data_IF_342041906069
#
_entry.id   IF_342041906069
#
_cell.length_a   1.000
_cell.length_b   1.000
_cell.length_c   1.000
_cell.angle_alpha   90.00
_cell.angle_beta   90.00
_cell.angle_gamma   90.00
#
_symmetry.space_group_name_H-M   'P 1'
#
loop_
_entity.id
_entity.type
_entity.pdbx_description
1 polymer ?
#
# COMPACT_ATOMS: atom_id res chain seq x y z
N UNK A 1 -12.75 -21.03 -0.60
CA UNK A 1 -10.88 -21.77 -0.70
C UNK A 1 -10.20 -21.20 0.46
N UNK A 2 -10.07 -19.62 0.26
CA UNK A 2 -8.69 -18.54 1.08
C UNK A 2 -9.73 -18.96 2.67
N UNK A 3 -11.07 -18.31 2.87
CA UNK A 3 -11.82 -18.50 3.48
C UNK A 3 -11.27 -19.87 4.40
N UNK A 4 -11.58 -20.59 3.91
CA UNK A 4 -11.54 -22.40 4.70
C UNK A 4 -9.85 -22.44 5.53
N UNK A 5 -8.85 -21.63 4.61
CA UNK A 5 -7.93 -21.75 4.95
C UNK A 5 -7.50 -21.17 6.11
N UNK A 6 -8.23 -20.21 6.20
CA UNK A 6 -8.50 -19.04 6.97
C UNK A 6 -8.70 -19.31 8.46
N UNK A 7 -10.19 -20.18 8.40
CA UNK A 7 -10.87 -20.74 9.40
C UNK A 7 -9.91 -21.66 10.34
N UNK A 8 -8.95 -22.72 9.39
CA UNK A 8 -8.44 -23.69 10.01
C UNK A 8 -7.43 -23.29 10.15
N UNK A 9 -6.57 -22.23 10.12
CA UNK A 9 -5.45 -21.35 10.65
C UNK A 9 -5.75 -20.59 12.10
N UNK A 10 -7.20 -20.26 12.08
CA UNK A 10 -7.83 -19.77 13.51
C UNK A 10 -7.53 -20.70 14.69
N UNK A 11 -8.47 -21.65 14.07
CA UNK A 11 -8.77 -23.28 14.67
C UNK A 11 -7.42 -23.74 15.37
N UNK A 12 -6.19 -22.98 14.77
CA UNK A 12 -4.88 -23.65 15.75
C UNK A 12 -4.13 -22.28 16.27
N UNK A 13 -4.87 -21.48 17.08
CA UNK A 13 -4.25 -20.19 17.27
C UNK A 13 -4.48 -20.91 18.72
N UNK A 14 -3.17 -20.24 19.53
CA UNK A 14 -3.39 -20.55 21.59
C UNK A 14 -4.38 -20.25 21.94
N UNK A 15 -4.83 -20.95 23.01
CA UNK A 15 -6.07 -21.10 23.73
C UNK A 15 -5.86 -20.03 24.21
N UNK A 16 -5.07 -19.53 24.66
CA UNK A 16 -5.05 -17.85 25.46
C UNK A 16 -5.56 -16.84 24.73
N UNK A 17 -5.05 -17.01 23.36
CA UNK A 17 -5.72 -15.32 22.66
C UNK A 17 -7.37 -15.89 22.06
N UNK A 18 -7.97 -17.07 22.54
CA UNK A 18 -9.01 -17.75 22.23
C UNK A 18 -10.36 -17.34 23.43
N UNK A 19 -9.41 -17.46 24.57
CA UNK A 19 -10.49 -17.27 25.73
C UNK A 19 -10.50 -15.41 26.70
N UNK A 20 -9.95 -15.17 25.73
CA UNK A 20 -9.79 -13.10 26.10
C UNK A 20 -11.14 -12.73 26.42
N UNK A 21 -11.71 -12.57 27.48
CA UNK A 21 -12.97 -11.80 27.84
C UNK A 21 -13.18 -10.52 27.09
N UNK A 22 -11.90 -9.88 26.68
CA UNK A 22 -11.93 -8.45 26.39
C UNK A 22 -11.12 -8.95 25.01
N UNK A 23 -11.30 -8.60 23.64
CA UNK A 23 -10.82 -8.24 22.52
C UNK A 23 -9.35 -7.32 22.93
N UNK A 24 -8.53 -7.70 21.92
CA UNK A 24 -7.31 -6.96 21.95
C UNK A 24 -7.39 -5.62 20.91
N UNK A 25 -7.67 -4.66 21.28
CA UNK A 25 -7.44 -3.50 20.90
C UNK A 25 -5.97 -3.07 19.59
N UNK A 26 -6.62 -3.24 18.28
CA UNK A 26 -5.31 -2.69 17.14
C UNK A 26 -6.15 -1.37 16.98
N UNK A 27 -4.56 -0.92 16.33
CA UNK A 27 -4.71 0.12 15.20
C UNK A 27 -3.26 -1.00 14.09
N UNK A 28 -3.32 -0.90 12.93
CA UNK A 28 -2.92 -1.16 12.24
C UNK A 28 -2.67 0.21 11.02
N UNK A 29 -1.38 -0.63 10.90
CA UNK A 29 -0.25 0.30 10.00
C UNK A 29 -0.29 -0.53 8.24
N UNK A 30 -0.67 -0.22 6.78
CA UNK A 30 -0.37 -1.10 5.72
C UNK A 30 0.19 -0.06 5.10
N UNK A 31 1.43 -0.54 4.87
CA UNK A 31 2.89 -0.29 4.25
C UNK A 31 2.26 0.07 2.28
N UNK A 32 2.81 0.48 1.40
CA UNK A 32 3.27 0.60 0.09
C UNK A 32 3.82 -0.83 -0.35
N UNK A 33 3.85 -0.47 -1.54
CA UNK A 33 4.22 -1.78 -2.49
C UNK A 33 4.10 -2.61 -3.52
N UNK A 34 3.30 -1.48 -4.19
CA UNK A 34 2.69 -2.10 -5.47
C UNK A 34 2.64 -3.46 -5.85
N UNK A 35 2.75 -4.47 -6.51
CA UNK A 35 2.33 -5.47 -6.28
C UNK A 35 2.23 -6.49 -4.93
N UNK A 36 3.31 -6.29 -4.11
CA UNK A 36 3.43 -6.43 -2.69
C UNK A 36 1.60 -6.17 -1.91
N UNK A 37 0.55 -5.46 -2.47
CA UNK A 37 -0.24 -5.49 -1.95
C UNK A 37 -1.01 -6.22 -1.55
N UNK A 38 -0.93 -7.48 -2.31
CA UNK A 38 -1.45 -8.87 -2.68
C UNK A 38 -1.06 -9.68 -1.06
N UNK A 39 -0.16 -8.96 -0.75
CA UNK A 39 0.57 -10.08 0.79
C UNK A 39 -0.64 -9.32 2.22
N UNK A 40 -0.65 -7.96 2.05
CA UNK A 40 -1.76 -7.60 2.68
C UNK A 40 -3.14 -8.13 2.74
N UNK A 41 -3.54 -8.24 1.69
CA UNK A 41 -5.03 -8.79 1.42
C UNK A 41 -4.90 -10.44 2.60
N UNK A 42 -3.78 -11.32 2.14
CA UNK A 42 -3.96 -12.38 2.79
C UNK A 42 -3.49 -12.47 4.62
N UNK A 43 -3.10 -11.04 4.90
CA UNK A 43 -3.20 -10.90 6.43
C UNK A 43 -4.34 -10.08 6.94
N UNK A 44 -5.05 -9.32 6.03
CA UNK A 44 -6.40 -8.67 6.41
C UNK A 44 -7.84 -9.75 6.32
N UNK A 45 -7.60 -10.84 5.60
CA UNK A 45 -8.23 -12.16 5.64
C UNK A 45 -8.63 -12.61 6.89
N UNK A 46 -7.18 -12.72 7.51
CA UNK A 46 -6.81 -13.59 9.04
C UNK A 46 -7.70 -12.41 9.97
N UNK A 47 -6.96 -11.09 10.02
CA UNK A 47 -7.77 -10.03 11.27
C UNK A 47 -9.02 -10.08 10.42
N UNK A 48 -9.38 -9.93 9.71
CA UNK A 48 -10.82 -10.02 9.85
C UNK A 48 -11.81 -10.81 10.34
N UNK A 49 -11.48 -12.27 10.27
CA UNK A 49 -12.00 -13.45 10.61
C UNK A 49 -11.41 -13.37 12.52
N UNK A 50 -11.06 -13.08 12.98
CA UNK A 50 -10.07 -12.43 14.14
C UNK A 50 -10.84 -11.66 15.00
N UNK A 51 -11.35 -10.57 14.32
CA UNK A 51 -12.27 -9.93 14.43
C UNK A 51 -13.89 -10.30 14.56
N UNK A 52 -14.44 -10.84 13.69
CA UNK A 52 -15.66 -11.31 13.34
C UNK A 52 -15.93 -12.42 14.99
N UNK A 53 -14.87 -13.05 14.74
CA UNK A 53 -14.34 -14.01 16.43
C UNK A 53 -14.52 -13.56 17.69
N UNK A 54 -14.47 -12.27 17.95
CA UNK A 54 -14.26 -11.26 19.26
C UNK A 54 -12.86 -11.36 19.39
N UNK A 55 -12.13 -11.96 18.56
CA UNK A 55 -10.56 -12.56 19.74
C UNK A 55 -10.09 -10.97 19.64
N UNK A 56 -10.09 -10.06 18.09
CA UNK A 56 -9.15 -8.67 18.35
C UNK A 56 -10.47 -7.37 18.22
N UNK A 57 -10.16 -6.26 18.20
CA UNK A 57 -10.94 -5.32 17.71
C UNK A 57 -9.99 -3.97 17.08
N UNK A 58 -10.45 -4.22 15.68
CA UNK A 58 -9.48 -2.81 15.03
C UNK A 58 -10.19 -1.61 14.99
N UNK A 59 -9.39 -0.78 15.57
CA UNK A 59 -9.64 0.33 15.69
C UNK A 59 -9.84 1.69 14.75
N UNK A 60 -8.50 1.87 14.43
CA UNK A 60 -8.05 2.61 13.28
C UNK A 60 -6.92 1.55 12.33
N UNK A 61 -7.00 1.99 10.93
CA UNK A 61 -6.17 1.66 9.95
C UNK A 61 -5.75 2.66 8.67
N UNK A 62 -4.37 2.83 8.97
CA UNK A 62 -3.36 4.16 8.39
C UNK A 62 -3.35 2.85 6.78
N UNK A 63 -3.15 3.83 6.04
CA UNK A 63 -2.63 3.31 4.66
C UNK A 63 -1.93 4.22 3.59
N UNK A 64 -0.88 3.72 2.70
CA UNK A 64 -0.73 4.65 1.53
C UNK A 64 -0.29 3.74 0.36
N UNK A 65 -0.19 4.04 -0.99
CA UNK A 65 -0.39 3.69 -1.75
C UNK A 65 -1.15 1.91 -2.00
N UNK A 66 -0.93 1.17 -2.37
CA UNK A 66 -1.51 0.23 -2.11
C UNK A 66 -2.35 -0.31 -1.08
N UNK A 67 -1.64 0.19 0.21
CA UNK A 67 -1.81 -0.29 1.50
C UNK A 67 -3.24 0.12 2.20
N UNK A 68 -3.14 1.75 0.68
CA UNK A 68 -4.90 2.58 0.96
C UNK A 68 -5.73 2.03 0.14
N UNK A 69 -5.56 0.89 -0.80
CA UNK A 69 -6.95 0.38 -1.33
C UNK A 69 -6.84 -0.80 -0.86
N UNK A 70 -6.31 -1.84 0.16
CA UNK A 70 -6.45 -2.71 0.77
C UNK A 70 -7.12 -2.23 2.00
N UNK A 71 -6.96 -0.92 2.87
CA UNK A 71 -7.76 -0.46 3.84
C UNK A 71 -9.14 -0.36 3.22
N UNK A 72 -9.36 0.52 2.11
CA UNK A 72 -10.46 0.37 1.50
C UNK A 72 -11.79 -0.84 1.58
N UNK A 73 -10.69 -1.86 0.77
CA UNK A 73 -11.25 -3.43 0.42
C UNK A 73 -12.10 -4.08 1.86
N UNK A 74 -10.93 -3.70 2.68
CA UNK A 74 -11.49 -3.82 4.53
C UNK A 74 -12.69 -3.36 4.92
N UNK A 75 -12.88 -2.15 4.75
CA UNK A 75 -13.94 -1.26 5.30
C UNK A 75 -15.44 -1.71 4.44
N UNK A 76 -15.24 -2.01 2.86
CA UNK A 76 -16.11 -2.41 2.19
C UNK A 76 -16.36 -3.41 2.20
N UNK A 77 -15.54 -4.69 3.25
CA UNK A 77 -16.13 -6.09 3.24
C UNK A 77 -15.99 -6.79 1.75
N UNK A 78 -14.92 -5.89 1.08
CA UNK A 78 -14.84 -6.82 -0.10
C UNK A 78 -13.24 -7.40 -0.58
N UNK A 79 -12.74 -8.24 0.60
CA UNK A 79 -11.11 -8.25 0.01
C UNK A 79 -10.91 -8.90 -1.43
N UNK A 80 -11.84 -9.71 -1.67
CA UNK A 80 -11.80 -10.44 -2.49
C UNK A 80 -11.69 -9.78 -4.27
N UNK A 81 -12.47 -8.46 -4.16
CA UNK A 81 -11.44 -7.66 -4.60
C UNK A 81 -10.27 -7.18 -5.48
N UNK A 82 -9.32 -7.58 -4.93
CA UNK A 82 -7.99 -7.25 -5.16
C UNK A 82 -7.47 -8.36 -5.72
N UNK A 83 -7.71 -9.28 -5.91
CA UNK A 83 -7.39 -10.39 -7.26
C UNK A 83 -7.66 -9.75 -8.33
N UNK A 84 -9.11 -9.01 -8.74
CA UNK A 84 -9.46 -8.45 -9.79
C UNK A 84 -8.80 -7.28 -10.20
N UNK A 85 -8.60 -6.45 -9.19
CA UNK A 85 -7.88 -5.10 -9.27
C UNK A 85 -6.75 -6.03 -9.52
N UNK A 86 -5.73 -6.91 -9.33
CA UNK A 86 -4.27 -7.07 -9.58
C UNK A 86 -4.05 -7.67 -10.76
N UNK A 87 -5.34 -8.77 -10.98
CA UNK A 87 -5.40 -9.23 -12.85
C UNK A 87 -5.44 -8.29 -13.39
N UNK A 88 -6.19 -6.78 -13.24
CA UNK A 88 -6.19 -6.30 -14.51
C UNK A 88 -4.97 -5.47 -14.50
N UNK A 89 -4.74 -5.02 -13.08
CA UNK A 89 -2.99 -4.06 -13.03
C UNK A 89 -2.30 -4.70 -13.40
N UNK A 90 -1.81 -6.32 -13.12
CA UNK A 90 -1.05 -6.98 -14.04
C UNK A 90 -0.93 -7.51 -15.66
N UNK A 91 -2.31 -7.31 -16.11
CA UNK A 91 -2.41 -7.57 -17.43
C UNK A 91 -1.92 -6.27 -18.41
N UNK A 92 -2.65 -5.00 -17.57
CA UNK A 92 -1.77 -3.57 -18.48
C UNK A 92 -0.54 -3.16 -18.19
N UNK A 93 -0.10 -3.50 -17.03
CA UNK A 93 1.75 -3.44 -16.58
C UNK A 93 2.36 -4.35 -17.87
N UNK A 94 2.08 -5.59 -18.13
CA UNK A 94 2.82 -6.64 -19.15
C UNK A 94 2.53 -6.03 -20.58
N UNK A 95 1.20 -4.72 -21.10
CA UNK A 95 1.44 -4.68 -22.28
C UNK A 95 1.43 -3.18 -22.26
N UNK A 96 1.75 -2.11 -21.56
CA UNK A 96 2.18 -0.78 -21.19
C UNK A 96 3.58 -0.36 -20.87
N UNK A 97 3.70 -0.71 -19.59
CA UNK A 97 4.79 -0.97 -18.70
C UNK A 97 4.25 0.42 -17.49
N UNK A 98 2.81 0.22 -17.65
CA UNK A 98 2.41 1.48 -17.23
C UNK A 98 1.35 0.98 -15.66
N UNK A 99 0.81 1.46 -14.87
CA UNK A 99 -0.11 1.43 -13.64
C UNK A 99 -1.06 2.12 -13.94
N UNK A 100 -1.77 2.26 -15.21
CA UNK A 100 -2.84 3.76 -15.54
C UNK A 100 -4.11 2.92 -14.76
N UNK A 101 -4.71 1.82 -14.87
CA UNK A 101 -5.97 1.35 -14.28
C UNK A 101 -5.73 1.63 -12.55
N UNK A 102 -5.20 1.94 -12.11
CA UNK A 102 -5.01 2.99 -10.67
C UNK A 102 -5.60 4.27 -10.73
N UNK A 103 -6.23 4.86 -12.03
CA UNK A 103 -6.86 5.97 -11.87
C UNK A 103 -8.02 5.53 -12.41
N UNK A 104 -8.37 4.33 -12.44
CA UNK A 104 -9.66 3.66 -12.79
C UNK A 104 -10.14 3.51 -11.46
N UNK A 105 -9.98 3.42 -10.33
CA UNK A 105 -10.34 2.83 -8.83
C UNK A 105 -12.06 2.89 -8.98
N UNK A 106 -12.32 4.60 -9.12
CA UNK A 106 -13.64 4.68 -8.59
C UNK A 106 -14.26 3.90 -9.55
N UNK A 107 -14.40 3.67 -11.07
CA UNK A 107 -15.09 2.86 -11.65
C UNK A 107 -15.37 1.79 -11.24
N UNK A 108 -13.96 1.06 -10.92
CA UNK A 108 -14.09 -0.63 -10.49
C UNK A 108 -14.45 -0.66 -9.21
N UNK A 109 -14.44 0.19 -8.19
CA UNK A 109 -15.36 -0.02 -6.79
C UNK A 109 -16.41 0.69 -6.34
N UNK A 110 -16.76 1.29 -7.79
CA UNK A 110 -18.43 2.59 -7.34
C UNK A 110 -19.50 1.91 -7.05
N UNK A 111 -19.73 0.83 -7.59
CA UNK A 111 -21.20 0.30 -7.20
C UNK A 111 -20.95 -0.88 -5.97
N UNK A 112 -19.52 -0.78 -5.20
CA UNK A 112 -18.95 -2.09 -4.02
C UNK A 112 -19.41 -0.59 -3.34
N UNK A 113 -18.81 0.54 -3.14
CA UNK A 113 -19.02 1.18 -1.88
C UNK A 113 -20.16 1.78 -1.58
N UNK A 114 -20.06 1.49 -0.15
CA UNK A 114 -21.62 1.73 0.14
C UNK A 114 -21.61 3.48 0.43
N UNK A 115 -22.78 4.00 0.46
CA UNK A 115 -23.07 5.12 0.48
C UNK A 115 -23.04 6.14 1.62
N UNK A 116 -22.90 5.28 2.79
CA UNK A 116 -22.24 5.20 4.30
C UNK A 116 -21.39 5.32 4.24
N UNK A 117 -20.25 5.08 3.66
CA UNK A 117 -19.03 4.58 4.34
C UNK A 117 -18.03 5.69 4.47
N UNK A 118 -18.17 6.89 4.20
CA UNK A 118 -17.61 8.41 4.80
C UNK A 118 -17.73 8.36 6.30
N UNK A 119 -18.80 7.98 6.53
CA UNK A 119 -19.46 8.22 8.34
C UNK A 119 -18.84 6.87 8.84
N UNK A 120 -18.59 5.94 8.60
CA UNK A 120 -17.97 4.47 8.76
C UNK A 120 -16.21 4.17 8.79
N UNK A 121 -15.94 5.63 8.33
CA UNK A 121 -14.23 5.37 8.28
C UNK A 121 -13.73 6.65 9.04
N UNK A 122 -14.30 7.54 9.26
CA UNK A 122 -14.22 8.99 9.58
C UNK A 122 -13.53 8.52 10.76
N UNK A 123 -12.65 9.00 10.81
CA UNK A 123 -11.15 9.08 12.02
C UNK A 123 -11.05 7.57 12.49
N UNK A 124 -11.12 6.44 11.92
CA UNK A 124 -10.81 5.05 11.50
C UNK A 124 -9.81 4.88 10.45
N UNK A 125 -10.03 5.19 8.76
CA UNK A 125 -8.93 5.54 8.13
C UNK A 125 -8.17 6.51 7.62
N UNK A 126 -6.99 6.28 7.94
CA UNK A 126 -5.86 7.78 7.54
C UNK A 126 -5.27 6.80 5.70
N UNK A 127 -5.35 8.08 5.47
CA UNK A 127 -4.30 8.06 4.06
C UNK A 127 -3.65 8.62 3.91
N UNK A 128 -2.27 8.54 3.62
CA UNK A 128 -1.25 9.61 3.34
C UNK A 128 -1.07 9.90 1.72
N UNK A 129 -0.63 11.17 1.30
CA UNK A 129 0.02 11.59 0.15
C UNK A 129 1.04 13.02 0.40
N UNK A 130 1.74 12.92 -0.82
CA UNK A 130 2.29 14.01 -0.40
C UNK A 130 2.22 15.18 -1.64
N UNK A 131 2.03 16.48 -1.12
CA UNK A 131 2.19 17.44 -2.10
C UNK A 131 2.93 18.87 -2.02
N UNK A 132 3.70 18.05 -3.13
CA UNK A 132 4.89 18.77 -3.78
C UNK A 132 5.17 20.42 -3.56
N UNK A 133 4.01 20.83 -4.38
CA UNK A 133 3.81 22.49 -3.88
C UNK A 133 3.82 23.12 -2.62
N UNK A 134 3.06 22.42 -1.59
CA UNK A 134 3.31 23.20 -0.24
C UNK A 134 4.87 21.72 0.56
N UNK A 135 5.04 21.01 -0.20
CA UNK A 135 6.16 20.56 0.43
C UNK A 135 5.83 19.81 2.09
N UNK A 136 4.39 19.19 1.63
CA UNK A 136 4.28 18.61 3.21
C UNK A 136 3.63 17.05 2.71
N UNK A 137 3.81 15.98 3.67
CA UNK A 137 2.91 14.97 3.38
C UNK A 137 1.53 15.26 4.22
N UNK A 138 0.48 14.75 3.86
CA UNK A 138 -0.76 15.20 3.93
C UNK A 138 -1.07 13.69 4.28
N UNK A 139 -1.73 13.45 5.97
CA UNK A 139 -2.53 12.55 6.61
C UNK A 139 -4.08 12.81 6.67
N UNK A 140 -5.04 12.20 5.43
CA UNK A 140 -6.61 12.74 5.35
C UNK A 140 -7.21 11.65 6.01
N UNK A 141 -7.92 11.70 6.94
CA UNK A 141 -9.18 10.85 7.66
C UNK A 141 -10.08 11.23 8.08
N UNK A 142 -11.01 12.03 7.32
CA UNK A 142 -12.17 12.97 7.55
C UNK A 142 -12.59 12.72 5.78
N UNK A 143 -13.26 12.29 5.40
CA UNK A 143 -14.13 12.45 3.91
C UNK A 143 -15.18 13.16 3.61
N UNK A 144 -15.68 13.43 2.88
CA UNK A 144 -16.81 14.48 2.15
C UNK A 144 -17.52 13.91 1.67
N UNK A 145 -17.26 12.86 1.21
CA UNK A 145 -18.19 12.09 0.18
C UNK A 145 -17.34 10.79 -0.38
N UNK A 146 -17.88 10.05 -1.13
CA UNK A 146 -17.34 8.64 -1.90
C UNK A 146 -16.20 9.85 -2.79
N UNK A 147 -16.51 10.16 -3.51
CA UNK A 147 -15.43 10.67 -4.62
C UNK A 147 -14.39 11.27 -4.11
N UNK A 148 -14.18 12.23 -2.65
CA UNK A 148 -13.65 12.29 -1.47
C UNK A 148 -12.30 11.75 -1.27
N UNK A 149 -12.96 10.25 -1.05
CA UNK A 149 -12.38 9.53 -0.75
C UNK A 149 -11.04 8.44 -1.31
N UNK A 150 -12.53 8.53 -2.71
CA UNK A 150 -11.41 7.35 -3.97
C UNK A 150 -10.22 8.41 -4.26
N UNK A 151 -10.49 9.65 -4.73
CA UNK A 151 -9.13 10.84 -5.41
C UNK A 151 -8.18 10.88 -4.30
N UNK A 152 -8.86 10.45 -2.94
CA UNK A 152 -7.77 10.39 -1.84
C UNK A 152 -6.68 9.64 -2.32
N UNK A 153 -6.89 8.21 -2.27
CA UNK A 153 -6.41 7.20 -2.61
C UNK A 153 -5.59 6.81 -4.09
N UNK A 154 -6.30 7.59 -5.16
CA UNK A 154 -5.76 8.22 -6.24
C UNK A 154 -4.30 9.09 -6.07
N UNK A 155 -4.44 9.77 -5.25
CA UNK A 155 -3.52 10.34 -4.81
C UNK A 155 -2.56 9.72 -3.99
N UNK A 156 -2.87 9.02 -3.31
CA UNK A 156 -1.76 8.02 -2.32
C UNK A 156 -0.71 6.86 -3.27
N UNK A 157 -1.67 6.40 -4.04
CA UNK A 157 -1.01 5.53 -5.31
C UNK A 157 -0.54 5.97 -6.64
N UNK A 158 -0.28 7.59 -6.67
CA UNK A 158 0.34 8.13 -7.30
C UNK A 158 1.89 8.24 -7.60
N UNK A 159 2.50 7.34 -8.17
CA UNK A 159 3.84 7.14 -8.17
C UNK A 159 4.48 7.46 -9.87
N UNK A 160 4.89 8.56 -9.59
CA UNK A 160 6.00 9.57 -10.80
C UNK A 160 6.10 8.51 -12.41
N UNK A 161 5.25 9.05 -13.46
CA UNK A 161 5.36 8.75 -14.25
C UNK A 161 5.07 6.99 -14.74
N UNK A 162 4.80 6.30 -13.69
CA UNK A 162 4.06 4.99 -13.80
C UNK A 162 3.38 4.68 -14.26
N UNK A 163 2.38 5.74 -13.96
CA UNK A 163 0.85 5.74 -13.69
C UNK A 163 0.52 5.89 -14.91
N UNK A 164 0.67 7.42 -15.48
CA UNK A 164 0.22 7.56 -16.77
C UNK A 164 1.36 8.53 -17.48
N UNK A 165 2.54 8.31 -17.70
CA UNK A 165 3.93 9.00 -17.73
C UNK A 165 3.81 11.04 -17.46
N UNK A 166 3.41 11.13 -16.42
CA UNK A 166 3.32 12.03 -15.76
C UNK A 166 3.68 12.22 -14.69
N UNK A 167 4.79 13.30 -14.24
CA UNK A 167 5.13 13.75 -12.55
C UNK A 167 4.24 13.87 -11.74
N UNK A 168 3.32 14.15 -11.84
CA UNK A 168 2.24 14.46 -10.90
C UNK A 168 0.66 14.56 -10.76
N UNK A 169 0.43 14.29 -10.12
CA UNK A 169 -1.30 14.06 -10.20
C UNK A 169 -2.05 15.38 -9.39
N UNK A 170 -2.81 16.11 -10.82
CA UNK A 170 -3.66 17.39 -10.48
C UNK A 170 -2.53 18.02 -10.56
N UNK A 171 -1.18 17.99 -11.17
CA UNK A 171 -0.03 19.15 -11.21
C UNK A 171 0.64 19.66 -9.75
N UNK A 172 0.21 18.18 -8.74
CA UNK A 172 1.01 18.61 -7.78
C UNK A 172 0.57 17.97 -6.18
N UNK A 173 0.06 16.62 -6.41
CA UNK A 173 0.35 15.09 -5.22
C UNK A 173 1.19 14.15 -6.35
N UNK A 174 1.72 13.09 -4.98
CA UNK A 174 2.32 12.09 -5.23
C UNK A 174 1.92 11.01 -4.01
N UNK A 175 2.22 10.03 -4.38
CA UNK A 175 2.36 8.86 -3.59
C UNK A 175 2.73 9.03 -2.47
N UNK A 176 1.86 9.01 -1.22
CA UNK A 176 2.58 8.91 0.45
C UNK A 176 3.64 8.12 0.62
N UNK A 177 4.27 7.42 -0.18
CA UNK A 177 5.39 6.53 0.03
C UNK A 177 5.54 5.66 1.22
N UNK A 178 5.05 6.30 2.48
CA UNK A 178 5.08 5.47 3.39
C UNK A 178 3.57 5.86 4.37
N UNK A 179 3.26 5.03 5.21
CA UNK A 179 2.30 5.68 6.24
C UNK A 179 1.96 5.88 7.25
N UNK A 180 0.67 6.82 7.60
CA UNK A 180 1.23 7.69 8.89
C UNK A 180 1.20 6.38 10.05
N UNK A 181 2.10 6.53 10.71
CA UNK A 181 2.15 5.64 12.27
C UNK A 181 1.41 6.53 13.37
N UNK A 182 0.60 5.84 13.83
CA UNK A 182 0.39 5.93 14.91
C UNK A 182 1.13 5.99 16.63
N UNK A 183 0.61 6.92 16.90
CA UNK A 183 1.53 6.99 18.53
C UNK A 183 0.61 5.30 19.32
N UNK A 184 1.91 4.72 19.77
CA UNK A 184 1.98 3.90 20.70
C UNK A 184 1.15 4.39 21.92
N UNK A 185 -0.41 3.50 22.24
CA UNK A 185 -1.46 3.84 23.75
C UNK A 185 -1.08 2.46 24.58
N UNK A 186 -0.99 2.55 25.86
CA UNK A 186 -0.92 1.48 26.62
C UNK A 186 -1.66 0.34 26.28
N UNK A 187 -3.55 0.87 26.32
CA UNK A 187 -4.77 -0.12 26.12
C UNK A 187 -4.72 -0.73 25.15
N UNK A 188 -3.38 -0.09 23.77
CA UNK A 188 -4.31 -1.32 22.50
C UNK A 188 -2.64 -1.57 21.68
N UNK A 189 -2.72 -2.13 21.14
CA UNK A 189 -1.22 -2.45 19.84
C UNK A 189 -1.51 -1.62 18.96
N UNK A 190 -0.18 -1.68 17.95
CA UNK A 190 0.08 -1.14 16.45
C UNK A 190 1.11 -1.56 15.68
N UNK A 191 -0.30 -2.89 15.29
CA UNK A 191 0.54 -3.87 14.10
C UNK A 191 0.23 -3.10 13.06
N UNK A 192 1.98 -3.02 12.50
CA UNK A 192 2.60 -2.57 11.41
C UNK A 192 2.89 -4.03 10.10
N UNK A 193 2.30 -3.92 9.10
CA UNK A 193 2.34 -4.63 8.32
C UNK A 193 3.52 -4.27 6.95
N UNK A 194 4.62 -4.95 7.02
CA UNK A 194 5.97 -4.50 6.54
C UNK A 194 6.13 -4.77 4.52
N UNK A 195 5.68 -4.11 3.70
CA UNK A 195 5.50 -4.92 2.61
C UNK A 195 7.57 -4.29 1.83
N UNK A 196 8.32 -3.55 2.10
CA UNK A 196 9.44 -3.12 1.98
C UNK A 196 11.11 -3.72 2.85
N UNK A 197 10.29 -4.56 3.33
CA UNK A 197 11.57 -6.11 3.99
C UNK A 197 12.59 -6.89 2.74
N UNK A 198 13.54 -6.11 2.93
CA UNK A 198 14.49 -6.81 2.19
C UNK A 198 14.27 -8.01 1.18
N UNK A 199 13.67 -9.11 1.93
CA UNK A 199 12.58 -10.29 1.00
C UNK A 199 11.73 -9.71 0.03
N UNK A 200 10.79 -8.95 0.36
CA UNK A 200 10.07 -8.02 -0.88
C UNK A 200 10.63 -7.29 -1.62
N UNK A 201 11.31 -6.65 -1.43
CA UNK A 201 12.10 -5.31 -2.36
C UNK A 201 11.91 -5.56 -3.51
N UNK A 202 12.81 -6.60 -4.19
CA UNK A 202 12.97 -7.29 -5.04
C UNK A 202 11.50 -7.78 -5.78
N UNK A 203 10.65 -7.95 -5.32
CA UNK A 203 8.92 -7.97 -5.49
C UNK A 203 8.19 -7.41 -5.95
N UNK A 204 8.46 -6.17 -5.78
CA UNK A 204 7.54 -4.63 -5.79
C UNK A 204 7.16 -4.55 -7.35
N UNK A 205 8.08 -4.72 -8.38
CA UNK A 205 7.24 -4.57 -9.87
C UNK A 205 7.48 -6.03 -10.27
N UNK A 206 8.15 -6.83 -10.04
CA UNK A 206 8.30 -8.59 -10.46
C UNK A 206 7.25 -9.21 -10.42
N UNK A 207 6.66 -9.55 -11.27
CA UNK A 207 5.49 -10.28 -11.63
C UNK A 207 6.09 -11.04 -13.21
N UNK A 208 7.60 -11.91 -13.68
CA UNK A 208 7.60 -12.08 -14.57
C UNK A 208 7.22 -13.90 -14.42
N UNK A 209 7.41 -14.18 -13.15
CA UNK A 209 6.47 -15.92 -13.54
C UNK A 209 5.25 -15.86 -12.75
N UNK A 210 4.48 -15.24 -12.54
CA UNK A 210 3.55 -15.43 -11.93
C UNK A 210 2.09 -15.08 -12.97
N UNK A 211 1.08 -15.92 -12.21
CA UNK A 211 -0.09 -16.06 -13.18
C UNK A 211 -1.30 -15.79 -12.13
N UNK A 212 -1.04 -15.69 -11.06
CA UNK A 212 -1.75 -15.13 -9.86
C UNK A 212 -1.36 -14.61 -9.11
N UNK A 213 -1.99 -13.11 -8.21
CA UNK A 213 -1.21 -13.15 -6.54
C UNK A 213 -2.08 -14.20 -5.69
N UNK A 214 -2.28 -15.33 -6.45
CA UNK A 214 -2.75 -16.24 -4.76
C UNK A 214 -1.29 -16.69 -3.84
N UNK A 215 0.00 -16.94 -4.80
CA UNK A 215 0.84 -17.62 -3.52
C UNK A 215 1.54 -16.26 -2.55
N UNK A 216 1.18 -14.68 -2.89
CA UNK A 216 1.57 -13.52 -1.82
C UNK A 216 0.38 -13.31 -1.14
N UNK A 217 -0.85 -13.69 -1.38
CA UNK A 217 -2.09 -14.09 -0.83
C UNK A 217 -1.71 -14.98 0.08
N UNK A 218 -1.48 -16.38 0.17
CA UNK A 218 -0.94 -17.21 0.68
C UNK A 218 0.20 -16.97 1.47
N UNK A 219 1.05 -16.37 1.13
CA UNK A 219 2.44 -15.85 1.80
C UNK A 219 1.71 -14.82 3.01
N UNK A 220 1.31 -13.96 3.09
CA UNK A 220 0.66 -12.82 3.85
C UNK A 220 -0.08 -13.42 4.81
N UNK A 221 -1.29 -14.35 4.55
CA UNK A 221 -2.08 -15.31 5.54
C UNK A 221 -1.14 -15.94 6.58
N UNK A 222 -0.11 -16.79 6.09
CA UNK A 222 0.81 -17.64 6.81
C UNK A 222 1.97 -16.84 7.68
N UNK A 223 2.15 -16.04 7.22
CA UNK A 223 3.15 -14.82 7.88
C UNK A 223 2.43 -14.33 8.97
N UNK A 224 0.99 -13.45 9.09
CA UNK A 224 0.25 -13.20 10.15
C UNK A 224 -0.32 -14.16 10.84
N UNK A 225 -0.45 -15.47 10.16
CA UNK A 225 -0.95 -16.58 11.18
C UNK A 225 0.88 -17.00 12.31
N UNK A 226 1.44 -17.09 11.37
CA UNK A 226 3.10 -17.46 12.87
C UNK A 226 3.14 -16.51 13.24
N UNK A 227 2.99 -14.75 13.14
CA UNK A 227 3.18 -13.85 14.21
C UNK A 227 2.46 -13.82 15.08
N UNK A 228 1.12 -14.57 15.18
CA UNK A 228 -0.07 -14.87 16.42
C UNK A 228 0.63 -16.05 16.89
N UNK A 229 1.30 -17.49 16.12
CA UNK A 229 1.35 -18.51 16.88
C UNK A 229 2.98 -18.07 17.58
N UNK A 230 3.75 -17.53 17.22
CA UNK A 230 5.07 -17.15 17.75
C UNK A 230 4.91 -15.90 18.59
N UNK A 231 3.92 -14.89 18.28
CA UNK A 231 3.96 -13.84 19.70
C UNK A 231 4.80 -12.98 19.18
N UNK A 232 5.91 -13.18 18.22
CA UNK A 232 7.26 -12.44 17.82
C UNK A 232 7.11 -11.55 16.48
N UNK A 233 7.98 -10.61 16.07
CA UNK A 233 8.31 -10.04 14.56
C UNK A 233 8.21 -11.21 13.74
N UNK A 234 7.61 -11.06 12.59
CA UNK A 234 7.88 -11.89 11.64
C UNK A 234 8.57 -10.99 10.34
N UNK A 235 8.96 -11.24 8.99
CA UNK A 235 9.13 -10.65 7.55
C UNK A 235 8.11 -9.20 7.43
N UNK A 236 6.88 -9.93 7.55
CA UNK A 236 6.04 -8.62 7.60
C UNK A 236 5.12 -8.15 9.05
N UNK A 237 5.18 -8.70 10.04
CA UNK A 237 4.36 -8.21 10.92
C UNK A 237 5.23 -7.73 12.31
N UNK A 238 4.70 -6.91 12.90
CA UNK A 238 5.42 -6.47 14.04
C UNK A 238 4.53 -5.32 14.58
N UNK A 239 4.98 -5.81 16.04
CA UNK A 239 3.83 -4.70 17.02
C UNK A 239 5.17 -3.34 17.31
N UNK A 240 4.59 -2.23 16.74
CA UNK A 240 5.68 -1.00 16.83
C UNK A 240 5.97 -0.78 18.74
N UNK A 241 5.13 -1.49 19.27
CA UNK A 241 5.38 -1.28 20.91
C UNK A 241 5.95 -2.21 21.02
N UNK A 242 6.62 -3.27 20.30
CA UNK A 242 7.61 -4.20 21.42
C UNK A 242 8.61 -4.16 19.94
N UNK A 243 9.11 -2.67 19.24
CA UNK A 243 10.10 -2.69 18.30
C UNK A 243 11.61 -2.60 19.75
N UNK A 244 12.62 -3.06 18.74
CA UNK A 244 13.55 -2.80 19.56
C UNK A 244 14.61 -1.38 19.23
N UNK A 245 15.45 -1.41 19.33
CA UNK A 245 16.57 0.27 18.85
C UNK A 245 16.70 -0.25 17.38
N UNK A 246 17.23 -1.43 16.99
CA UNK A 246 17.36 -1.61 15.37
C UNK A 246 16.26 -1.45 14.61
N UNK A 247 14.89 -1.99 14.87
CA UNK A 247 13.34 -2.15 14.41
C UNK A 247 13.89 -0.21 14.22
N UNK A 248 13.45 0.61 15.22
CA UNK A 248 13.25 2.11 14.94
C UNK A 248 14.65 2.36 14.31
N UNK A 249 15.77 2.22 14.29
CA UNK A 249 16.73 2.85 13.11
C UNK A 249 16.29 2.49 11.60
N UNK A 250 16.10 0.52 11.38
CA UNK A 250 15.35 0.74 10.19
C UNK A 250 14.38 1.26 9.75
N UNK A 251 13.54 1.51 10.81
CA UNK A 251 12.44 2.75 9.89
C UNK A 251 12.70 4.02 10.18
N UNK A 252 13.53 4.89 10.56
CA UNK A 252 13.93 5.75 10.52
C UNK A 252 14.71 6.31 9.14
N UNK A 253 15.87 5.23 8.90
CA UNK A 253 16.34 4.69 7.45
C UNK A 253 15.58 4.73 6.48
N UNK A 254 13.90 4.43 6.66
CA UNK A 254 13.22 4.03 5.32
C UNK A 254 12.51 5.82 5.62
N UNK A 255 12.31 6.58 6.43
CA UNK A 255 11.79 7.99 6.19
C UNK A 255 12.85 8.49 5.66
N UNK A 256 14.01 8.74 5.84
CA UNK A 256 14.92 9.59 5.21
C UNK A 256 15.19 8.55 3.84
N UNK A 257 15.15 7.48 3.45
CA UNK A 257 15.10 7.22 2.12
C UNK A 257 13.61 7.81 1.19
N UNK A 258 12.63 7.90 2.03
CA UNK A 258 11.50 8.88 1.43
C UNK A 258 11.94 9.86 1.05
N UNK A 259 12.61 10.75 1.89
CA UNK A 259 12.53 11.89 2.12
C UNK A 259 13.87 12.37 0.66
N UNK A 260 14.66 11.50 0.63
CA UNK A 260 15.51 12.08 -0.80
C UNK A 260 14.59 11.74 -1.44
N UNK A 261 14.36 10.51 -1.67
CA UNK A 261 13.20 10.23 -3.20
C UNK A 261 12.26 11.83 -3.37
N UNK A 262 11.47 11.77 -2.76
CA UNK A 262 10.50 13.26 -2.85
C UNK A 262 11.75 14.66 -3.15
N UNK A 263 12.64 14.83 -2.09
CA UNK A 263 13.78 15.63 -2.81
C UNK A 263 14.06 15.48 -4.46
N UNK A 264 14.48 14.23 -4.94
CA UNK A 264 14.64 14.02 -6.28
C UNK A 264 13.60 14.03 -7.05
N UNK A 265 12.18 13.63 -6.84
CA UNK A 265 11.27 14.14 -7.65
C UNK A 265 11.15 15.52 -7.88
N UNK A 266 11.44 16.26 -6.89
CA UNK A 266 10.91 17.70 -6.58
C UNK A 266 12.35 18.29 -7.88
N UNK A 267 13.21 17.95 -7.36
CA UNK A 267 14.54 18.46 -8.45
C UNK A 267 13.90 17.95 -10.27
N UNK A 268 13.81 17.28 -10.19
CA UNK A 268 13.32 16.69 -11.72
C UNK A 268 12.35 17.17 -12.37
N UNK A 269 11.53 17.92 -11.20
CA UNK A 269 10.16 18.45 -11.66
C UNK A 269 11.27 20.03 -12.23
N UNK A 270 11.73 20.77 -11.36
CA UNK A 270 12.36 21.81 -11.10
C UNK A 270 13.16 21.70 -12.59
N UNK A 271 13.46 21.05 -12.58
CA UNK A 271 14.55 20.90 -13.91
C UNK A 271 13.53 21.44 -14.77
N UNK A 272 12.93 20.12 -15.13
CA UNK A 272 12.09 20.68 -16.35
C UNK A 272 11.04 21.46 -16.19
N UNK A 273 10.75 22.12 -15.51
CA UNK A 273 10.06 23.25 -15.41
C UNK A 273 10.58 24.72 -16.11
N UNK A 274 12.42 24.48 -15.66
CA UNK A 274 13.05 25.62 -16.00
C UNK A 274 14.37 25.61 -17.51
N UNK A 275 14.01 24.30 -18.28
CA UNK A 275 14.94 23.57 -19.11
C UNK A 275 13.58 24.91 -20.11
N UNK A 276 14.94 25.36 -20.72
CA UNK A 276 14.21 26.43 -22.07
C UNK A 276 13.57 25.45 -23.31
N UNK A 277 12.41 26.19 -23.60
CA UNK A 277 11.46 25.36 -24.64
C UNK A 277 12.47 24.96 -26.03
N UNK A 278 13.44 25.74 -26.27
CA UNK A 278 13.96 25.36 -27.51
C UNK A 278 14.95 24.40 -27.00
N UNK A 279 15.76 23.90 -26.01
CA UNK A 279 16.53 22.76 -25.57
C UNK A 279 15.29 21.63 -25.53
N UNK A 280 14.03 21.61 -24.71
CA UNK A 280 13.03 20.78 -24.81
C UNK A 280 12.95 20.41 -25.83
N UNK A 281 12.55 21.06 -26.98
CA UNK A 281 12.04 20.79 -28.42
C UNK A 281 13.25 20.23 -29.25
N UNK A 282 14.46 20.51 -28.88
CA UNK A 282 15.66 19.89 -29.51
C UNK A 282 16.23 18.22 -29.75
N UNK A 283 16.55 18.17 -31.05
CA UNK A 283 16.81 16.76 -31.43
C UNK A 283 17.46 15.83 -30.05
N UNK A 284 18.22 16.85 -29.54
CA UNK A 284 18.98 15.75 -28.77
C UNK A 284 18.46 15.33 -27.35
N UNK A 285 17.66 16.43 -26.94
CA UNK A 285 16.81 15.87 -25.71
C UNK A 285 15.89 14.84 -25.32
N UNK A 286 14.98 15.05 -27.32
CA UNK A 286 14.02 13.99 -27.48
C UNK A 286 14.46 13.00 -27.80
N UNK A 287 15.78 12.90 -27.90
CA UNK A 287 16.82 11.63 -28.32
C UNK A 287 17.22 10.88 -26.90
N UNK A 288 17.73 11.57 -25.92
CA UNK A 288 17.71 11.59 -24.67
C UNK A 288 16.89 10.55 -23.87
N UNK A 289 15.74 11.39 -23.91
CA UNK A 289 14.29 11.06 -23.36
C UNK A 289 13.95 10.20 -24.13
N UNK A 290 14.17 9.46 -25.07
CA UNK A 290 13.74 8.44 -25.87
C UNK A 290 14.65 7.16 -25.35
N UNK A 291 16.24 7.38 -25.60
CA UNK A 291 16.90 6.52 -25.11
C UNK A 291 16.66 5.84 -23.79
N UNK A 292 16.64 6.67 -22.31
CA UNK A 292 16.00 6.98 -21.17
C UNK A 292 15.03 5.78 -21.15
N UNK A 293 13.69 5.95 -21.95
CA UNK A 293 12.50 5.57 -21.97
C UNK A 293 12.82 3.99 -21.87
N UNK A 294 13.26 3.98 -23.62
CA UNK A 294 13.20 2.09 -23.79
C UNK A 294 14.61 1.85 -22.96
N UNK A 295 15.71 2.00 -22.28
CA UNK A 295 16.31 1.44 -21.21
C UNK A 295 15.98 0.97 -20.16
N UNK A 296 14.83 1.84 -20.00
CA UNK A 296 13.36 1.79 -18.47
C UNK A 296 12.40 0.40 -18.77
N UNK A 297 11.95 0.25 -20.27
CA UNK A 297 11.25 -0.68 -21.25
C UNK A 297 12.02 -2.14 -20.98
N UNK A 298 13.58 -1.78 -21.20
CA UNK A 298 14.10 -3.27 -21.74
C UNK A 298 14.49 -3.72 -19.75
N UNK A 299 14.81 -3.03 -19.03
CA UNK A 299 14.88 -2.94 -17.54
C UNK A 299 13.53 -4.09 -17.16
N UNK A 300 12.47 -3.41 -17.45
CA UNK A 300 11.13 -3.87 -17.02
C UNK A 300 11.16 -5.24 -17.44
N UNK A 301 10.87 -5.43 -18.44
CA UNK A 301 10.87 -7.08 -19.71
C UNK A 301 11.87 -7.70 -19.26
N UNK A 302 13.17 -7.61 -18.62
CA UNK A 302 14.08 -8.18 -18.42
C UNK A 302 13.87 -8.69 -16.93
N UNK A 303 13.65 -7.64 -15.63
CA UNK A 303 14.17 -8.44 -14.42
C UNK A 303 12.35 -8.09 -14.02
N UNK A 304 11.07 -7.88 -14.68
CA UNK A 304 9.73 -7.31 -14.26
C UNK A 304 8.71 -8.11 -14.72
N UNK A 305 8.96 -8.38 -15.97
CA UNK A 305 7.57 -9.29 -17.06
C UNK A 305 8.58 -10.59 -17.15
#
# INVERSE_FOLDING_TARGET
MISEYVNKLIENLPNEMKTTAIPLKLDIVLDGGVFNGSYLIGALYFLKEMEKRNYIRIERISGCSIGSIAGLLYFIDDLDSMTNLYNLVYTEFKKTHTLKVIKDIKSLFIDKIPLDICRKVKNRFYITYYNIKKNTKHVKYKYKNVDDLVNTIVKSCFVPYLIDGTALYENKYLDGISPYMFKTERNKKLLYLDLFGFDKIGNLLNVKNEKTNFHRVLAGLLDIHSFYIKQSSTHMCSYVNDWSVTNHIGFYIKILCEKIFIYFAYFLIYIKKNIPCEIENGVLCKLLTKIFQEVIIVILDTYCL
#
